data_IF_105655789899
#
_entry.id   IF_105655789899
#
_cell.length_a   1.000
_cell.length_b   1.000
_cell.length_c   1.000
_cell.angle_alpha   90.00
_cell.angle_beta   90.00
_cell.angle_gamma   90.00
#
_symmetry.space_group_name_H-M   'P 1'
#
loop_
_entity.id
_entity.type
_entity.pdbx_description
1 polymer ?
#
# COMPACT_ATOMS: atom_id res chain seq x y z
N UNK A 1 -24.16 19.21 22.97
CA UNK A 1 -22.97 18.31 22.57
C UNK A 1 -23.78 16.84 22.33
N UNK A 2 -23.80 16.16 21.16
CA UNK A 2 -24.47 15.25 21.55
C UNK A 2 -24.39 14.38 22.56
N UNK A 3 -25.25 13.40 23.03
CA UNK A 3 -25.59 13.09 23.89
C UNK A 3 -25.99 10.68 23.39
N UNK A 4 -24.51 10.68 23.70
CA UNK A 4 -24.15 9.57 22.64
C UNK A 4 -24.80 8.14 22.98
N UNK A 5 -24.74 8.20 24.35
CA UNK A 5 -25.67 7.11 24.91
C UNK A 5 -27.34 7.12 24.41
N UNK A 6 -27.87 8.21 24.46
CA UNK A 6 -29.35 8.31 24.30
C UNK A 6 -29.22 8.20 23.11
N UNK A 7 -28.37 8.52 22.41
CA UNK A 7 -28.01 8.68 20.45
C UNK A 7 -27.80 6.95 20.12
N UNK A 8 -27.10 6.26 20.81
CA UNK A 8 -27.05 5.14 20.78
C UNK A 8 -28.61 3.78 21.26
N UNK A 9 -28.95 4.52 22.21
CA UNK A 9 -30.66 3.47 22.68
C UNK A 9 -31.36 3.92 21.61
N UNK A 10 -31.38 5.26 20.79
CA UNK A 10 -32.38 5.49 20.29
C UNK A 10 -32.46 4.14 18.67
N UNK A 11 -30.97 4.50 17.97
CA UNK A 11 -30.54 3.57 16.76
C UNK A 11 -30.84 2.10 17.35
N UNK A 12 -30.44 1.60 18.66
CA UNK A 12 -30.77 0.26 18.75
C UNK A 12 -32.40 -0.02 18.76
N UNK A 13 -33.76 0.81 19.12
CA UNK A 13 -34.81 0.74 19.02
C UNK A 13 -35.33 1.21 17.36
N UNK A 14 -34.62 1.82 17.28
CA UNK A 14 -35.29 1.88 15.88
C UNK A 14 -34.70 0.68 14.55
N UNK A 15 -33.65 -0.10 14.85
CA UNK A 15 -32.82 -1.30 14.67
C UNK A 15 -34.02 -2.43 14.77
N UNK A 16 -34.57 -2.45 16.32
CA UNK A 16 -35.13 -3.25 16.72
C UNK A 16 -36.51 -3.23 16.18
N UNK A 17 -36.84 -2.13 15.98
CA UNK A 17 -38.54 -2.23 15.38
C UNK A 17 -38.44 -2.44 13.95
N UNK A 18 -37.50 -2.24 13.34
CA UNK A 18 -36.87 -2.48 11.74
C UNK A 18 -36.70 -3.76 11.64
N UNK A 19 -36.29 -4.68 12.38
CA UNK A 19 -36.01 -6.08 12.63
C UNK A 19 -37.08 -6.91 13.28
N UNK A 20 -37.93 -6.22 13.70
CA UNK A 20 -39.46 -6.65 14.38
C UNK A 20 -40.42 -6.76 13.23
N UNK A 21 -40.39 -6.25 12.32
CA UNK A 21 -41.46 -6.17 11.07
C UNK A 21 -41.29 -7.29 10.39
N UNK A 22 -41.85 -8.32 10.16
CA UNK A 22 -42.05 -9.51 9.15
C UNK A 22 -41.28 -9.03 8.07
N UNK A 23 -42.11 -8.39 7.23
CA UNK A 23 -41.78 -7.59 5.97
C UNK A 23 -40.45 -7.24 5.49
N UNK A 24 -39.80 -6.28 6.23
CA UNK A 24 -38.76 -6.16 6.63
C UNK A 24 -37.45 -6.62 6.60
N UNK A 25 -37.36 -7.17 8.03
CA UNK A 25 -36.77 -8.18 8.27
C UNK A 25 -35.78 -9.19 7.50
N UNK A 26 -36.27 -9.41 6.27
CA UNK A 26 -35.90 -10.43 5.43
C UNK A 26 -35.60 -9.38 4.11
N UNK A 27 -35.99 -8.36 4.03
CA UNK A 27 -35.69 -7.29 2.70
C UNK A 27 -34.48 -6.23 2.62
N UNK A 28 -33.93 -6.29 4.10
CA UNK A 28 -33.27 -4.58 4.01
C UNK A 28 -32.18 -5.91 4.85
N UNK A 29 -30.97 -5.59 4.87
CA UNK A 29 -29.41 -5.87 4.62
C UNK A 29 -28.88 -5.14 5.39
N UNK A 30 -28.47 -4.77 6.89
CA UNK A 30 -28.10 -3.96 7.47
C UNK A 30 -26.13 -3.87 7.25
N UNK A 31 -25.54 -2.12 7.33
CA UNK A 31 -24.35 -1.72 6.88
C UNK A 31 -23.93 -0.90 7.27
N UNK A 32 -22.56 -0.53 7.22
CA UNK A 32 -22.13 0.93 7.15
C UNK A 32 -21.33 0.84 8.24
N UNK A 33 -21.27 2.03 9.10
CA UNK A 33 -20.14 1.98 10.60
C UNK A 33 -21.08 2.02 11.74
N UNK A 34 -22.53 1.75 11.54
CA UNK A 34 -23.59 1.69 12.86
C UNK A 34 -23.66 -0.31 12.92
N UNK A 35 -23.93 -0.52 11.85
CA UNK A 35 -23.85 -2.44 11.53
C UNK A 35 -21.75 -3.11 12.43
N UNK A 36 -20.86 -1.75 12.12
CA UNK A 36 -19.52 -2.45 12.33
C UNK A 36 -19.56 -1.86 14.15
N UNK A 37 -20.23 -0.94 13.92
CA UNK A 37 -20.17 -0.37 15.44
C UNK A 37 -20.95 -1.46 17.29
N UNK A 38 -21.86 -2.19 16.57
CA UNK A 38 -22.68 -2.60 17.17
C UNK A 38 -22.90 -4.36 17.09
N UNK A 39 -22.06 -4.88 15.64
CA UNK A 39 -21.66 -6.45 15.59
C UNK A 39 -20.91 -6.78 15.38
N UNK A 40 -19.66 -5.84 15.36
CA UNK A 40 -18.34 -6.12 15.30
C UNK A 40 -17.31 -5.03 15.90
N UNK A 41 -17.67 -4.47 17.13
CA UNK A 41 -17.05 -3.85 18.38
C UNK A 41 -15.73 -2.28 17.72
N UNK A 42 -16.63 -2.22 16.52
CA UNK A 42 -15.95 -0.77 16.03
C UNK A 42 -15.60 0.24 17.15
N UNK A 43 -14.50 0.34 18.15
CA UNK A 43 -15.13 1.38 18.94
C UNK A 43 -14.33 3.05 18.86
N UNK A 44 -15.70 3.14 17.51
CA UNK A 44 -16.31 4.65 17.82
C UNK A 44 -17.72 4.93 17.57
N UNK A 45 -17.94 6.22 17.88
CA UNK A 45 -19.56 6.31 17.50
C UNK A 45 -20.05 6.23 16.31
N UNK A 46 -21.05 6.02 15.80
CA UNK A 46 -21.71 5.78 14.44
C UNK A 46 -23.16 6.57 14.89
N UNK A 47 -23.27 7.10 14.00
CA UNK A 47 -24.79 8.00 14.15
C UNK A 47 -25.97 7.54 13.28
N UNK A 48 -25.60 7.53 12.07
CA UNK A 48 -26.73 6.81 11.04
C UNK A 48 -27.06 5.34 10.65
N UNK A 49 -27.85 5.11 10.39
CA UNK A 49 -28.53 3.88 9.88
C UNK A 49 -28.05 3.70 8.58
N UNK A 50 -27.36 2.66 8.16
CA UNK A 50 -27.18 2.37 6.60
C UNK A 50 -28.01 0.73 6.15
N UNK A 51 -28.16 0.69 5.26
CA UNK A 51 -28.89 -0.44 4.76
C UNK A 51 -28.77 -0.31 2.95
N UNK A 52 -29.15 -1.85 3.02
CA UNK A 52 -29.57 -2.53 1.12
C UNK A 52 -30.61 -2.91 1.23
N UNK A 53 -31.47 -2.15 0.27
CA UNK A 53 -32.75 -3.22 -0.52
C UNK A 53 -31.93 -4.34 -1.44
N UNK A 54 -32.31 -5.80 -0.52
CA UNK A 54 -32.12 -6.81 -0.87
C UNK A 54 -32.99 -7.57 -1.93
N UNK A 55 -34.39 -6.72 -2.07
CA UNK A 55 -35.26 -7.11 -3.16
C UNK A 55 -36.22 -5.95 -3.89
N UNK A 56 -35.24 -5.45 -4.87
CA UNK A 56 -35.62 -4.52 -5.26
C UNK A 56 -37.56 -3.99 -6.13
N UNK A 57 -38.22 -4.87 -6.18
CA UNK A 57 -39.46 -4.86 -5.92
C UNK A 57 -40.61 -4.87 -5.16
N UNK A 58 -39.99 -4.75 -3.43
CA UNK A 58 -40.60 -4.47 -2.97
C UNK A 58 -40.14 -2.82 -2.49
N UNK A 59 -39.60 -2.21 -3.12
CA UNK A 59 -39.40 -0.71 -2.55
C UNK A 59 -40.45 0.18 -2.03
N UNK A 60 -41.55 0.18 -3.34
CA UNK A 60 -42.75 0.95 -2.38
C UNK A 60 -43.16 0.34 -0.89
N UNK A 61 -42.96 -1.05 -1.09
CA UNK A 61 -43.82 -1.20 0.38
C UNK A 61 -42.88 -1.26 1.99
N UNK A 62 -41.55 -0.97 1.16
CA UNK A 62 -40.54 -0.64 2.20
C UNK A 62 -40.40 1.06 2.36
N UNK A 63 -40.29 1.90 1.54
CA UNK A 63 -40.55 2.89 1.75
C UNK A 63 -42.02 3.75 2.49
N UNK A 64 -43.07 2.99 2.08
CA UNK A 64 -44.05 3.06 3.20
C UNK A 64 -44.05 2.30 4.31
N UNK A 65 -43.75 1.73 4.73
CA UNK A 65 -43.25 1.19 6.10
C UNK A 65 -42.65 1.93 6.57
N UNK A 66 -41.30 2.09 6.13
CA UNK A 66 -40.07 3.02 7.11
C UNK A 66 -40.76 4.45 7.48
N UNK A 67 -41.63 5.27 6.33
CA UNK A 67 -42.30 6.10 7.00
C UNK A 67 -42.90 6.18 8.00
N UNK A 68 -44.13 5.16 8.00
CA UNK A 68 -45.13 4.69 9.24
C UNK A 68 -43.79 3.98 10.57
N UNK A 69 -43.00 3.66 10.31
CA UNK A 69 -42.41 3.03 11.54
C UNK A 69 -41.34 4.13 12.41
N UNK A 70 -40.42 4.84 10.96
CA UNK A 70 -39.91 5.82 11.75
C UNK A 70 -40.51 7.15 12.21
N UNK A 71 -41.93 7.35 12.18
CA UNK A 71 -42.67 8.22 12.89
C UNK A 71 -43.07 7.75 14.54
N UNK A 72 -42.79 6.63 14.71
CA UNK A 72 -43.13 6.13 16.37
C UNK A 72 -42.03 6.24 17.14
N UNK A 73 -40.58 6.86 16.42
CA UNK A 73 -39.45 6.63 17.22
C UNK A 73 -39.28 8.48 17.00
N UNK A 74 -40.10 9.61 16.68
CA UNK A 74 -39.93 10.88 16.67
C UNK A 74 -40.53 11.39 15.35
N UNK A 75 -39.98 12.89 15.02
CA UNK A 75 -40.33 13.38 13.82
C UNK A 75 -39.53 13.18 12.83
N UNK A 76 -40.42 12.58 11.79
CA UNK A 76 -40.13 12.53 10.31
C UNK A 76 -39.97 13.70 9.38
N UNK A 77 -38.76 14.35 9.58
CA UNK A 77 -38.58 15.84 8.69
C UNK A 77 -38.83 15.52 7.62
N UNK A 78 -37.98 14.63 7.18
CA UNK A 78 -37.42 13.95 5.50
C UNK A 78 -38.05 13.05 5.19
N UNK A 79 -38.53 12.17 3.97
CA UNK A 79 -38.55 11.21 3.54
C UNK A 79 -39.01 10.79 1.74
N UNK A 80 -37.20 10.92 1.19
CA UNK A 80 -37.51 11.18 -0.18
C UNK A 80 -37.09 9.69 -1.33
N UNK A 81 -37.42 9.65 -1.86
CA UNK A 81 -36.84 8.53 -2.93
C UNK A 81 -35.38 9.33 -3.68
N UNK A 82 -34.67 9.03 -3.12
CA UNK A 82 -33.72 9.80 -4.54
C UNK A 82 -33.02 8.53 -5.46
N UNK A 83 -32.53 8.84 -6.55
CA UNK A 83 -31.92 8.05 -7.68
C UNK A 83 -31.68 6.70 -7.38
N UNK A 84 -30.50 6.51 -6.15
CA UNK A 84 -30.09 5.34 -5.67
C UNK A 84 -30.36 5.08 -4.36
N UNK A 85 -31.15 6.01 -3.57
CA UNK A 85 -31.34 5.95 -2.16
C UNK A 85 -32.78 6.25 -1.94
N UNK A 86 -33.26 5.33 -1.00
CA UNK A 86 -34.63 6.23 0.24
C UNK A 86 -33.91 6.38 1.30
N UNK A 87 -34.03 7.27 1.34
CA UNK A 87 -33.61 8.95 2.43
C UNK A 87 -34.71 9.59 3.18
N UNK A 88 -34.70 8.84 4.66
CA UNK A 88 -35.38 9.28 5.79
C UNK A 88 -34.24 10.04 6.79
N UNK A 89 -34.91 11.16 7.61
CA UNK A 89 -34.65 12.14 8.43
C UNK A 89 -35.31 11.99 9.35
N UNK A 90 -35.42 11.97 11.21
CA UNK A 90 -36.18 11.30 11.72
C UNK A 90 -35.38 12.71 12.97
N UNK A 91 -35.88 13.48 13.25
CA UNK A 91 -35.85 13.70 14.64
C UNK A 91 -36.47 13.63 16.33
N UNK A 92 -35.59 12.90 17.22
CA UNK A 92 -36.44 12.40 18.00
C UNK A 92 -36.53 13.15 19.26
N UNK A 93 -35.89 14.13 19.48
CA UNK A 93 -36.21 14.96 19.98
C UNK A 93 -36.39 16.67 19.55
N UNK A 94 -37.54 17.33 19.79
CA UNK A 94 -37.74 18.71 19.95
C UNK A 94 -36.75 19.58 19.54
N UNK A 95 -36.56 20.01 17.99
CA UNK A 95 -35.09 20.78 17.67
C UNK A 95 -33.81 20.30 18.12
N UNK A 96 -33.30 19.01 18.33
CA UNK A 96 -32.21 18.51 19.04
C UNK A 96 -32.00 17.06 18.32
N UNK A 97 -30.68 17.16 17.48
CA UNK A 97 -30.08 15.57 16.83
C UNK A 97 -31.01 14.54 15.84
N UNK A 98 -30.74 14.59 14.57
CA UNK A 98 -31.28 13.77 14.02
C UNK A 98 -30.68 12.50 13.55
N UNK A 99 -31.26 11.26 13.13
CA UNK A 99 -31.06 10.10 12.67
C UNK A 99 -31.19 10.16 11.06
N UNK A 100 -30.01 10.32 10.35
CA UNK A 100 -29.80 9.58 8.47
C UNK A 100 -30.84 8.61 8.77
N UNK A 101 -31.45 7.69 7.89
CA UNK A 101 -31.67 6.48 7.46
C UNK A 101 -31.57 6.76 5.79
N UNK A 102 -30.76 5.41 5.56
CA UNK A 102 -30.29 4.97 4.71
C UNK A 102 -30.16 4.27 3.49
N UNK A 103 -31.24 3.94 2.67
CA UNK A 103 -31.48 2.70 2.21
C UNK A 103 -30.96 2.50 0.31
N UNK A 104 -29.80 2.18 0.59
CA UNK A 104 -29.17 1.60 -1.11
C UNK A 104 -30.01 0.53 -2.04
N UNK A 105 -30.40 1.17 -3.13
CA UNK A 105 -31.25 0.75 -4.26
C UNK A 105 -30.52 0.21 -5.54
N UNK A 106 -28.87 0.16 -4.87
CA UNK A 106 -28.17 -0.42 -5.61
C UNK A 106 -27.96 -2.28 -5.69
N UNK A 107 -28.09 -2.75 -6.60
CA UNK A 107 -26.99 -4.27 -6.46
C UNK A 107 -26.15 -4.39 -6.39
N UNK A 108 -25.46 -5.71 -5.42
CA UNK A 108 -23.68 -5.45 -5.39
C UNK A 108 -23.87 -6.85 -4.86
N UNK A 109 -22.35 -7.42 -5.20
CA UNK A 109 -22.04 -8.20 -4.34
C UNK A 109 -22.01 -9.09 -2.82
N UNK A 110 -22.18 -8.03 -2.52
CA UNK A 110 -22.41 -8.38 -0.52
C UNK A 110 -23.15 -9.02 0.06
N UNK A 111 -22.68 -9.95 0.63
CA UNK A 111 -23.44 -10.63 1.34
C UNK A 111 -23.75 -10.56 2.90
N UNK A 112 -24.97 -11.06 3.69
CA UNK A 112 -25.50 -10.94 4.07
C UNK A 112 -25.23 -11.63 5.39
N UNK A 113 -25.73 -11.58 6.49
CA UNK A 113 -25.66 -13.02 7.59
C UNK A 113 -26.59 -12.64 9.26
N UNK A 114 -27.71 -13.40 9.46
CA UNK A 114 -28.20 -12.93 10.99
C UNK A 114 -27.45 -12.95 11.95
N UNK A 115 -27.12 -12.30 12.49
CA UNK A 115 -26.20 -11.58 13.81
C UNK A 115 -27.70 -11.29 15.15
N UNK A 116 -27.07 -11.79 15.97
CA UNK A 116 -27.59 -11.21 17.01
C UNK A 116 -27.44 -9.95 18.04
N UNK A 117 -27.57 -8.93 18.33
CA UNK A 117 -27.39 -7.66 19.39
C UNK A 117 -28.31 -7.56 20.34
N UNK A 118 -28.69 -7.81 21.62
CA UNK A 118 -29.25 -7.11 22.64
C UNK A 118 -30.81 -7.82 22.49
N UNK A 119 -30.50 -9.14 21.78
CA UNK A 119 -31.61 -9.55 21.37
C UNK A 119 -32.62 -9.28 20.35
N UNK A 120 -32.16 -8.38 19.76
CA UNK A 120 -32.99 -8.07 18.00
C UNK A 120 -31.50 -8.76 17.05
N UNK A 121 -32.03 -9.96 16.56
CA UNK A 121 -31.51 -10.67 15.25
C UNK A 121 -31.66 -10.13 14.15
N UNK A 122 -30.59 -9.24 13.43
CA UNK A 122 -30.77 -8.39 12.21
C UNK A 122 -30.07 -9.16 11.31
N UNK A 123 -30.20 -8.84 10.16
CA UNK A 123 -29.29 -9.54 8.57
C UNK A 123 -28.43 -8.52 8.49
N UNK A 124 -27.12 -8.52 9.07
CA UNK A 124 -25.92 -7.94 8.93
C UNK A 124 -25.15 -8.22 7.65
N UNK A 125 -24.39 -7.12 7.37
CA UNK A 125 -23.25 -7.39 5.94
C UNK A 125 -21.97 -8.17 6.91
N UNK A 126 -21.22 -8.84 5.37
CA UNK A 126 -20.66 -9.72 6.33
C UNK A 126 -18.90 -9.09 6.63
N UNK A 127 -18.45 -9.23 7.42
CA UNK A 127 -16.70 -8.51 7.95
C UNK A 127 -16.20 -7.79 6.40
N UNK A 128 -16.14 -8.96 5.34
CA UNK A 128 -15.05 -9.08 4.48
C UNK A 128 -15.93 -7.95 3.58
N UNK A 129 -16.90 -7.63 3.59
CA UNK A 129 -17.71 -6.76 2.44
C UNK A 129 -17.80 -5.33 3.25
N UNK A 130 -18.08 -5.22 5.19
CA UNK A 130 -17.85 -4.22 5.38
C UNK A 130 -16.40 -3.50 4.94
N UNK A 131 -15.38 -4.07 5.39
CA UNK A 131 -14.07 -3.70 4.77
C UNK A 131 -14.00 -3.38 3.34
N UNK A 132 -14.49 -4.12 2.86
CA UNK A 132 -13.99 -4.25 1.01
C UNK A 132 -15.12 -2.42 0.93
N UNK A 133 -16.13 -2.51 0.95
CA UNK A 133 -16.79 -1.51 1.19
C UNK A 133 -16.23 -0.07 1.55
N UNK A 134 -15.73 -0.18 2.65
CA UNK A 134 -15.08 1.70 3.60
C UNK A 134 -13.39 1.30 2.60
N UNK A 135 -13.01 0.56 2.77
CA UNK A 135 -11.54 0.77 1.89
C UNK A 135 -12.15 1.70 0.13
N UNK A 136 -13.07 1.07 -0.62
CA UNK A 136 -13.95 1.58 -1.46
C UNK A 136 -14.15 3.00 -1.34
N UNK A 137 -14.85 3.28 -0.28
CA UNK A 137 -15.56 4.97 0.13
C UNK A 137 -14.10 5.55 0.85
N UNK A 138 -12.98 5.34 0.87
CA UNK A 138 -11.66 5.82 1.64
C UNK A 138 -10.94 5.97 0.11
N UNK A 139 -10.95 5.56 -0.96
CA UNK A 139 -10.34 5.30 -2.13
C UNK A 139 -11.73 6.67 -3.16
N UNK A 140 -12.74 6.39 -3.25
CA UNK A 140 -13.79 6.32 -4.25
C UNK A 140 -14.38 8.25 -3.82
N UNK A 141 -14.90 8.40 -2.66
CA UNK A 141 -15.76 9.41 -2.05
C UNK A 141 -15.23 10.61 -2.25
N UNK A 142 -15.87 11.67 -2.86
CA UNK A 142 -15.68 13.27 -3.25
C UNK A 142 -14.89 13.96 -2.47
N UNK A 143 -15.56 14.09 -0.92
CA UNK A 143 -15.15 14.40 -0.25
C UNK A 143 -14.64 13.75 0.86
N UNK A 144 -13.45 13.84 1.05
CA UNK A 144 -12.56 12.60 1.90
C UNK A 144 -12.56 12.66 3.62
N UNK A 145 -12.98 11.46 4.11
CA UNK A 145 -13.64 11.47 5.59
C UNK A 145 -12.59 10.52 6.33
N UNK A 146 -11.90 11.35 7.64
CA UNK A 146 -10.67 10.47 8.47
C UNK A 146 -11.60 9.33 9.08
N UNK A 147 -13.13 8.96 9.53
CA UNK A 147 -13.32 7.99 9.90
C UNK A 147 -13.47 7.29 8.82
N UNK A 148 -13.48 7.19 7.47
CA UNK A 148 -12.83 5.70 6.91
C UNK A 148 -11.50 5.40 7.00
N UNK A 149 -10.67 5.82 7.16
CA UNK A 149 -9.26 5.96 7.59
C UNK A 149 -9.05 5.20 9.22
N UNK A 150 -9.99 5.55 10.13
CA UNK A 150 -10.08 4.71 11.44
C UNK A 150 -10.57 3.15 10.69
N UNK A 151 -12.15 3.34 10.22
CA UNK A 151 -12.41 1.88 10.15
C UNK A 151 -11.65 0.97 9.63
N UNK A 152 -10.85 1.69 8.16
CA UNK A 152 -9.93 0.71 7.25
C UNK A 152 -9.04 0.13 8.33
N UNK A 153 -7.91 0.77 9.03
CA UNK A 153 -7.02 0.63 10.43
C UNK A 153 -7.71 -0.35 11.07
N UNK A 154 -8.82 -0.45 12.00
CA UNK A 154 -9.47 -0.68 13.01
C UNK A 154 -10.03 -2.87 12.56
N UNK A 155 -10.75 -2.70 11.34
CA UNK A 155 -10.56 -4.08 10.68
C UNK A 155 -9.10 -4.35 10.18
N UNK A 156 -8.49 -4.18 9.44
CA UNK A 156 -6.80 -4.53 9.23
C UNK A 156 -6.19 -4.47 10.31
N UNK A 157 -6.23 -4.15 11.60
CA UNK A 157 -5.45 -4.41 12.95
C UNK A 157 -6.50 -6.01 13.21
N UNK A 158 -7.69 -6.14 12.91
CA UNK A 158 -8.40 -7.13 13.68
C UNK A 158 -7.71 -8.34 12.38
N UNK A 159 -7.09 -7.88 11.78
CA UNK A 159 -6.81 -9.34 10.43
C UNK A 159 -8.05 -9.70 9.89
N UNK A 160 -9.22 -8.83 9.44
CA UNK A 160 -10.40 -9.47 8.66
C UNK A 160 -9.64 -8.98 7.48
N UNK A 161 -10.43 -10.62 6.61
CA UNK A 161 -10.22 -10.49 5.07
C UNK A 161 -11.09 -9.36 4.07
N UNK A 162 -10.10 -9.26 2.97
CA UNK A 162 -11.18 -8.36 2.13
C UNK A 162 -11.79 -9.05 1.04
N UNK A 163 -13.24 -9.05 0.63
CA UNK A 163 -13.46 -9.08 -0.55
C UNK A 163 -13.55 -8.64 -1.78
N UNK A 164 -12.86 -8.97 -2.79
CA UNK A 164 -12.05 -8.35 -3.34
C UNK A 164 -13.32 -8.29 -4.62
N UNK A 165 -14.00 -8.79 -4.92
CA UNK A 165 -15.31 -8.70 -5.75
C UNK A 165 -16.01 -7.19 -5.63
N UNK A 166 -16.39 -6.83 -4.26
CA UNK A 166 -16.98 -5.57 -4.24
C UNK A 166 -16.23 -5.03 -3.79
N UNK A 167 -14.79 -5.06 -3.37
CA UNK A 167 -13.53 -4.13 -3.91
C UNK A 167 -14.01 -3.74 -5.31
N UNK A 168 -13.58 -4.57 -6.09
CA UNK A 168 -13.27 -4.11 -7.67
C UNK A 168 -14.45 -3.39 -8.03
N UNK A 169 -15.85 -4.14 -7.98
CA UNK A 169 -16.97 -3.24 -8.19
C UNK A 169 -17.40 -1.75 -8.05
N UNK A 170 -16.82 -1.86 -6.37
CA UNK A 170 -17.15 -0.12 -6.34
C UNK A 170 -15.87 0.63 -6.66
N UNK A 171 -14.62 -0.09 -7.05
CA UNK A 171 -13.43 1.00 -7.42
C UNK A 171 -13.03 1.08 -8.76
N UNK A 172 -13.04 -0.31 -9.69
CA UNK A 172 -12.47 -0.69 -10.77
C UNK A 172 -11.04 -0.95 -10.66
N UNK A 173 -10.40 -1.39 -9.47
CA UNK A 173 -9.31 -1.41 -8.58
C UNK A 173 -9.67 -2.85 -8.66
N UNK A 174 -8.07 -3.38 -8.66
CA UNK A 174 -7.81 -5.10 -7.99
C UNK A 174 -6.99 -4.86 -6.83
N UNK A 175 -7.18 -5.62 -6.07
CA UNK A 175 -7.02 -5.69 -4.58
C UNK A 175 -5.67 -4.60 -4.28
N UNK A 176 -4.73 -5.11 -4.83
CA UNK A 176 -2.89 -4.85 -4.56
C UNK A 176 -3.36 -3.15 -5.28
N UNK A 177 -3.55 -2.82 -6.28
CA UNK A 177 -3.83 -1.48 -6.78
C UNK A 177 -4.43 -0.36 -5.61
N UNK A 178 -5.19 -1.25 -5.52
CA UNK A 178 -6.37 -0.47 -4.57
C UNK A 178 -5.65 -0.09 -2.66
N UNK A 179 -4.78 -1.03 -2.22
CA UNK A 179 -4.37 -1.15 -1.02
C UNK A 179 -3.29 -0.30 -1.24
N UNK A 180 -2.25 -0.28 -2.56
CA UNK A 180 -1.44 0.81 -2.78
C UNK A 180 -1.95 2.35 -2.69
N UNK A 181 -2.94 2.11 -3.63
CA UNK A 181 -3.52 3.86 -3.61
C UNK A 181 -4.03 4.00 -2.36
N UNK A 182 -4.45 3.15 -1.50
CA UNK A 182 -4.81 3.64 -0.36
C UNK A 182 -4.06 3.94 0.73
N UNK A 183 -2.82 3.16 0.78
CA UNK A 183 -1.99 3.46 1.39
C UNK A 183 -1.36 4.87 1.38
N UNK A 184 -1.11 5.24 -0.14
CA UNK A 184 -0.61 6.28 -0.65
C UNK A 184 -1.21 7.69 -0.18
N UNK A 185 -2.88 7.62 -0.65
CA UNK A 185 -3.55 8.95 0.02
C UNK A 185 -3.54 9.02 1.83
N UNK A 186 -3.47 7.91 2.56
CA UNK A 186 -3.12 8.21 3.45
C UNK A 186 -2.26 8.72 3.94
N UNK A 187 -1.00 8.14 3.53
CA UNK A 187 0.78 8.71 4.20
C UNK A 187 0.41 10.30 3.63
N UNK A 188 -0.38 10.70 3.10
CA UNK A 188 -0.26 12.10 2.49
C UNK A 188 -1.51 13.35 2.97
N UNK A 189 -2.38 12.46 4.27
CA UNK A 189 -2.93 13.03 4.79
C UNK A 189 -1.93 14.49 5.78
N UNK A 190 -2.65 15.54 5.81
CA UNK A 190 -2.17 16.90 7.01
C UNK A 190 -2.59 16.21 8.07
N UNK A 191 -1.92 16.06 8.81
CA UNK A 191 -2.15 16.25 10.48
C UNK A 191 -3.39 17.01 11.05
N UNK A 192 -3.23 18.39 10.48
CA UNK A 192 -3.80 19.04 11.21
C UNK A 192 -5.61 19.06 11.19
N UNK A 193 -5.84 18.17 9.86
CA UNK A 193 -7.18 17.88 9.68
C UNK A 193 -7.83 16.21 10.23
N UNK A 194 -6.99 15.78 11.07
CA UNK A 194 -6.92 14.12 11.40
C UNK A 194 -8.48 13.52 12.11
N UNK A 195 -8.57 15.28 12.92
CA UNK A 195 -9.63 15.15 13.70
C UNK A 195 -11.17 15.97 12.86
N UNK A 196 -11.02 16.00 11.90
CA UNK A 196 -12.22 16.90 11.34
C UNK A 196 -13.50 15.38 10.80
N UNK A 197 -14.54 16.07 11.39
CA UNK A 197 -15.56 15.15 11.40
C UNK A 197 -15.58 13.57 12.17
N UNK A 198 -13.78 13.32 12.54
CA UNK A 198 -13.94 11.91 13.59
C UNK A 198 -13.75 12.07 14.94
N UNK A 199 -13.08 13.27 15.45
CA UNK A 199 -13.05 13.46 16.67
C UNK A 199 -14.49 13.70 17.85
N UNK A 200 -15.63 14.24 16.98
CA UNK A 200 -16.58 14.19 17.78
C UNK A 200 -17.64 12.53 18.30
N UNK A 201 -16.67 11.43 17.35
CA UNK A 201 -17.15 9.84 17.41
C UNK A 201 -16.25 9.42 18.37
N UNK A 202 -15.00 10.03 18.67
CA UNK A 202 -14.18 9.67 19.64
C UNK A 202 -14.02 10.63 21.18
N UNK A 203 -13.77 8.92 22.00
CA UNK A 203 -13.46 9.81 23.31
C UNK A 203 -11.92 10.56 23.78
N UNK A 204 -11.44 11.00 24.42
CA UNK A 204 -9.77 11.97 24.64
C UNK A 204 -8.71 10.73 24.48
N UNK A 205 -8.75 9.92 25.04
CA UNK A 205 -7.60 9.03 25.18
C UNK A 205 -7.51 8.62 23.24
N UNK A 206 -8.91 8.45 23.10
CA UNK A 206 -8.73 7.70 21.28
C UNK A 206 -8.28 8.93 20.25
N UNK A 207 -8.96 10.63 21.09
CA UNK A 207 -8.00 11.64 19.68
C UNK A 207 -6.58 11.66 19.97
N UNK A 208 -6.00 11.52 21.10
CA UNK A 208 -4.82 11.53 21.13
C UNK A 208 -3.78 10.53 20.38
N UNK A 209 -4.42 9.31 20.51
CA UNK A 209 -4.17 8.24 19.96
C UNK A 209 -4.01 8.33 18.46
N UNK A 210 -5.56 8.97 17.81
CA UNK A 210 -5.45 9.53 16.39
C UNK A 210 -4.51 10.39 15.78
N UNK A 211 -4.14 11.52 16.90
CA UNK A 211 -3.30 12.32 16.35
C UNK A 211 -1.94 11.66 15.87
N UNK A 212 -1.45 10.44 16.89
CA UNK A 212 -0.18 10.14 16.65
C UNK A 212 0.15 9.16 15.87
N UNK A 213 -0.87 8.12 15.70
CA UNK A 213 -0.61 6.80 15.40
C UNK A 213 -1.44 6.46 14.33
N UNK A 214 -2.20 7.36 14.21
CA UNK A 214 -3.56 6.84 13.11
C UNK A 214 -2.82 6.57 11.76
N UNK A 215 -2.19 7.58 11.06
CA UNK A 215 -1.50 7.38 9.89
C UNK A 215 -0.79 6.19 9.20
N UNK A 216 0.66 6.42 10.43
CA UNK A 216 1.02 5.30 10.61
C UNK A 216 1.14 4.21 10.57
N UNK A 217 0.07 3.79 11.56
CA UNK A 217 -0.31 2.10 11.81
C UNK A 217 -1.58 1.86 10.54
N UNK A 218 -2.63 2.75 10.02
CA UNK A 218 -2.97 2.40 9.07
C UNK A 218 -2.07 2.19 7.67
N UNK A 219 -1.10 2.54 7.28
CA UNK A 219 -0.32 2.78 6.23
C UNK A 219 0.55 1.42 6.39
N UNK A 220 0.56 1.26 7.15
CA UNK A 220 1.72 -0.05 8.16
C UNK A 220 0.70 -1.48 7.85
N UNK A 221 -0.52 -1.29 8.18
CA UNK A 221 -1.25 -2.62 8.05
C UNK A 221 -1.53 -2.93 6.23
N UNK A 222 -2.25 -1.61 6.00
CA UNK A 222 -2.32 -1.44 4.51
C UNK A 222 -1.46 -1.93 3.62
N UNK A 223 0.10 -1.74 3.98
CA UNK A 223 1.20 -2.59 3.02
C UNK A 223 1.11 -3.93 3.43
N UNK A 224 1.16 -4.25 4.99
CA UNK A 224 0.94 -5.26 5.17
C UNK A 224 -0.29 -6.29 4.56
N UNK A 225 -1.15 -5.83 4.52
CA UNK A 225 -2.14 -6.99 3.89
C UNK A 225 -1.90 -6.79 2.39
N UNK A 226 -1.77 -5.86 2.07
CA UNK A 226 -1.25 -5.72 0.63
C UNK A 226 0.23 -6.86 0.32
N UNK A 227 1.08 -6.99 1.44
CA UNK A 227 2.20 -7.88 1.74
C UNK A 227 1.65 -9.08 1.25
N UNK A 228 0.50 -9.67 2.24
CA UNK A 228 0.26 -11.42 2.79
C UNK A 228 -0.66 -11.71 0.96
N UNK A 229 -1.37 -10.22 0.30
CA UNK A 229 -1.85 -10.43 -0.80
C UNK A 229 -1.74 -10.52 -1.92
N UNK A 230 -0.34 -10.21 -1.97
CA UNK A 230 0.16 -9.71 -3.76
C UNK A 230 0.64 -11.41 -4.36
N UNK A 231 -0.14 -11.78 -5.41
CA UNK A 231 -0.24 -13.05 -6.13
C UNK A 231 0.53 -13.83 -6.45
N UNK A 232 2.25 -12.82 -5.48
CA UNK A 232 3.82 -13.42 -6.07
C UNK A 232 3.59 -14.11 -4.51
N UNK A 233 2.96 -14.94 -3.58
CA UNK A 233 3.69 -15.45 -2.66
C UNK A 233 2.81 -16.59 -2.38
N UNK A 234 1.80 -17.01 -2.76
CA UNK A 234 1.23 -18.13 -2.60
C UNK A 234 2.19 -19.14 -3.53
N UNK A 235 3.48 -19.22 -4.14
CA UNK A 235 3.82 -20.46 -4.69
C UNK A 235 5.08 -20.46 -5.34
N UNK A 236 6.35 -19.31 -5.08
CA UNK A 236 7.14 -19.23 -4.96
C UNK A 236 8.09 -19.25 -4.10
N UNK A 237 9.82 -19.08 -4.08
CA UNK A 237 10.53 -18.93 -3.29
C UNK A 237 10.26 -17.51 -2.33
N UNK A 238 10.34 -17.61 -1.24
CA UNK A 238 10.26 -15.73 -0.94
C UNK A 238 11.66 -15.49 0.37
N UNK A 239 12.77 -14.70 -0.06
CA UNK A 239 13.87 -14.81 0.61
C UNK A 239 13.55 -12.95 1.69
N UNK A 240 13.51 -13.19 2.94
CA UNK A 240 13.72 -12.10 3.76
C UNK A 240 14.69 -12.08 4.29
N UNK A 241 14.87 -10.43 5.29
CA UNK A 241 15.94 -10.45 6.30
C UNK A 241 14.90 -10.23 7.28
N UNK A 242 15.47 -10.89 8.70
CA UNK A 242 14.93 -10.82 9.84
C UNK A 242 15.17 -9.34 10.49
N UNK A 243 14.31 -8.49 10.74
CA UNK A 243 14.52 -7.69 11.77
C UNK A 243 15.89 -7.31 12.58
N UNK A 244 16.13 -8.26 13.20
CA UNK A 244 17.15 -7.97 13.81
C UNK A 244 18.48 -7.63 12.92
N UNK A 245 18.88 -6.71 13.15
CA UNK A 245 20.55 -6.64 13.16
C UNK A 245 21.52 -6.39 13.91
N UNK A 246 22.54 -7.40 13.95
CA UNK A 246 23.22 -7.56 14.32
C UNK A 246 24.79 -6.55 14.08
N UNK A 247 25.43 -6.29 14.98
CA UNK A 247 27.43 -6.23 14.47
C UNK A 247 28.34 -6.31 15.36
N UNK A 248 29.29 -6.63 14.82
CA UNK A 248 30.51 -6.81 16.03
C UNK A 248 31.94 -6.19 15.43
N UNK A 249 32.40 -5.31 16.18
CA UNK A 249 33.89 -4.40 16.36
C UNK A 249 34.51 -5.30 16.96
N UNK A 250 35.85 -5.25 16.51
CA UNK A 250 37.51 -5.59 17.32
C UNK A 250 38.35 -5.57 16.04
N UNK A 251 39.72 -6.41 16.85
CA UNK A 251 40.93 -6.01 15.79
C UNK A 251 40.66 -6.65 14.88
N UNK A 252 39.82 -7.00 14.06
CA UNK A 252 39.58 -8.18 12.98
C UNK A 252 38.49 -7.49 12.04
N UNK A 253 38.29 -5.67 12.37
CA UNK A 253 37.10 -5.10 11.37
C UNK A 253 36.01 -4.98 12.27
N UNK A 254 35.28 -4.34 11.31
CA UNK A 254 33.62 -4.02 11.50
C UNK A 254 32.96 -4.96 10.92
N UNK A 255 31.99 -5.76 11.13
CA UNK A 255 31.11 -6.69 10.52
C UNK A 255 29.15 -6.38 11.24
N UNK A 256 28.45 -6.99 9.89
CA UNK A 256 27.23 -6.52 10.51
C UNK A 256 26.34 -7.83 9.94
N UNK A 257 25.98 -8.27 10.87
CA UNK A 257 25.27 -9.51 10.92
C UNK A 257 23.89 -9.63 10.72
N UNK A 258 23.26 -10.60 9.30
CA UNK A 258 21.97 -10.59 8.94
C UNK A 258 21.45 -11.80 9.16
N UNK A 259 20.01 -12.14 9.86
CA UNK A 259 19.60 -13.29 9.38
C UNK A 259 18.47 -13.56 8.33
N UNK A 260 19.11 -14.17 7.19
CA UNK A 260 18.08 -14.40 6.19
C UNK A 260 17.33 -15.41 6.52
N UNK A 261 15.82 -15.38 5.73
CA UNK A 261 14.65 -16.38 6.33
C UNK A 261 13.90 -16.64 4.82
N UNK A 262 13.46 -17.59 4.59
CA UNK A 262 12.65 -18.30 3.56
C UNK A 262 11.43 -17.96 3.93
N UNK A 263 10.52 -17.27 3.80
CA UNK A 263 8.91 -16.68 4.21
C UNK A 263 8.02 -17.05 3.25
N UNK A 264 8.57 -17.91 1.65
CA UNK A 264 7.67 -18.31 0.79
C UNK A 264 7.59 -19.76 1.15
N UNK A 265 6.72 -20.33 0.21
CA UNK A 265 5.95 -22.07 0.80
C UNK A 265 7.15 -22.86 -0.40
N UNK A 266 8.22 -22.53 -1.20
CA UNK A 266 8.63 -23.03 -1.92
C UNK A 266 10.10 -22.90 -1.67
N UNK A 267 11.06 -23.63 -2.21
CA UNK A 267 12.44 -24.05 -2.14
C UNK A 267 13.17 -22.78 -2.92
N UNK A 268 14.33 -22.36 -2.74
CA UNK A 268 15.06 -21.37 -2.84
C UNK A 268 16.48 -21.86 -3.28
N UNK A 269 16.56 -22.14 -4.59
CA UNK A 269 18.13 -22.68 -4.84
C UNK A 269 18.84 -21.48 -5.69
N UNK A 270 20.41 -22.05 -5.27
CA UNK A 270 21.57 -20.92 -6.23
C UNK A 270 21.38 -19.67 -5.51
N UNK A 271 21.23 -19.81 -4.13
CA UNK A 271 20.67 -17.77 -3.59
C UNK A 271 22.24 -17.58 -3.57
N UNK A 272 21.68 -16.03 -4.05
CA UNK A 272 22.94 -15.63 -4.02
C UNK A 272 22.83 -14.31 -3.47
N UNK A 273 23.58 -13.62 -2.25
CA UNK A 273 23.36 -12.41 -1.88
C UNK A 273 24.20 -11.33 -1.86
N UNK A 274 23.98 -10.37 -1.90
CA UNK A 274 24.39 -8.92 -1.66
C UNK A 274 24.63 -7.67 -0.83
N UNK A 275 25.15 -6.78 -1.18
CA UNK A 275 24.77 -5.69 -0.75
C UNK A 275 24.86 -4.31 -1.55
N UNK A 276 23.50 -3.86 -1.90
CA UNK A 276 24.06 -2.82 -3.48
C UNK A 276 23.16 -1.64 -2.85
N UNK A 277 23.54 -0.74 -3.33
CA UNK A 277 23.29 0.89 -3.33
C UNK A 277 23.55 1.72 -4.49
N UNK A 278 23.54 3.19 -4.51
CA UNK A 278 23.59 3.82 -5.72
C UNK A 278 25.39 4.37 -6.15
N UNK A 279 25.52 3.69 -7.07
CA UNK A 279 27.19 3.62 -7.08
C UNK A 279 28.04 2.57 -6.23
N UNK A 280 27.44 1.67 -5.82
CA UNK A 280 27.82 0.61 -4.71
C UNK A 280 27.47 -0.77 -5.03
N UNK A 281 28.03 -1.92 -5.20
CA UNK A 281 27.30 -2.97 -5.17
C UNK A 281 28.83 -4.15 -4.60
N UNK A 282 28.24 -4.90 -3.80
CA UNK A 282 29.13 -6.15 -3.09
C UNK A 282 28.71 -7.30 -3.32
N UNK A 283 28.89 -8.31 -3.54
CA UNK A 283 28.45 -9.75 -3.93
C UNK A 283 29.40 -10.61 -2.22
N UNK A 284 28.32 -11.76 -1.71
CA UNK A 284 29.22 -12.28 -1.48
C UNK A 284 29.66 -13.47 -2.44
N UNK A 285 30.87 -14.51 -1.63
CA UNK A 285 31.17 -15.09 -2.72
C UNK A 285 30.12 -16.63 -2.62
N UNK A 286 29.22 -16.81 -1.26
CA UNK A 286 28.27 -17.82 -1.01
C UNK A 286 27.48 -17.87 -2.09
N UNK A 287 27.35 -19.45 -2.10
CA UNK A 287 25.89 -19.72 -2.58
C UNK A 287 25.05 -21.29 -1.76
N UNK A 288 23.80 -20.54 -1.66
CA UNK A 288 22.86 -21.61 -0.36
C UNK A 288 21.58 -22.19 -0.98
N UNK A 289 21.17 -22.97 -0.65
CA UNK A 289 20.05 -23.35 -1.02
C UNK A 289 18.74 -22.97 0.86
N UNK A 290 18.11 -22.45 0.62
CA UNK A 290 17.00 -22.09 1.34
C UNK A 290 15.64 -23.00 1.59
N UNK A 291 15.06 -23.70 2.55
CA UNK A 291 13.40 -24.45 2.17
C UNK A 291 12.85 -23.47 2.72
N UNK A 292 11.87 -23.62 2.82
CA UNK A 292 10.63 -23.01 3.50
C UNK A 292 10.81 -22.45 5.02
N UNK A 293 10.75 -21.95 5.49
CA UNK A 293 11.36 -21.76 7.25
C UNK A 293 12.67 -21.40 7.14
N UNK A 294 13.54 -22.07 6.78
CA UNK A 294 15.31 -21.93 6.89
C UNK A 294 15.27 -20.63 7.51
N UNK A 295 16.48 -20.78 8.17
CA UNK A 295 17.17 -18.83 8.31
C UNK A 295 18.97 -19.26 7.96
N UNK A 296 19.82 -18.32 7.67
CA UNK A 296 20.70 -18.07 7.64
C UNK A 296 21.31 -17.27 7.80
N UNK A 297 22.63 -16.73 8.85
CA UNK A 297 23.01 -16.10 9.12
C UNK A 297 23.95 -15.26 8.04
N UNK A 298 24.38 -14.23 7.58
CA UNK A 298 24.93 -13.54 6.53
C UNK A 298 25.88 -12.49 7.19
N UNK A 299 27.44 -12.27 6.92
CA UNK A 299 28.06 -11.59 7.40
C UNK A 299 28.51 -10.95 6.72
N UNK A 300 29.13 -9.04 6.86
CA UNK A 300 28.97 -8.41 5.62
C UNK A 300 30.19 -7.70 6.52
N UNK A 301 31.38 -7.61 6.20
CA UNK A 301 32.95 -7.26 6.58
C UNK A 301 33.00 -5.59 6.00
N UNK A 302 31.84 -4.99 6.78
CA UNK A 302 31.62 -3.25 6.57
C UNK A 302 32.71 -2.61 6.10
N UNK A 303 33.66 -2.89 7.33
CA UNK A 303 34.74 -2.04 7.14
C UNK A 303 36.17 -2.02 6.29
N UNK A 304 35.68 -3.07 5.53
CA UNK A 304 36.69 -3.24 4.17
C UNK A 304 35.75 -2.28 3.09
N UNK A 305 34.69 -1.97 3.09
CA UNK A 305 33.33 -1.93 2.14
C UNK A 305 33.64 -0.04 2.09
N UNK A 306 32.97 1.03 1.03
CA UNK A 306 32.65 2.03 0.86
C UNK A 306 31.81 2.26 2.21
N UNK A 307 30.56 1.87 2.09
CA UNK A 307 29.58 2.13 3.43
C UNK A 307 30.06 2.43 4.59
N UNK A 308 31.51 2.06 5.02
CA UNK A 308 31.87 2.15 6.16
C UNK A 308 32.57 3.69 6.41
N UNK A 309 32.70 4.38 5.46
CA UNK A 309 33.99 5.55 5.50
C UNK A 309 32.88 6.46 4.61
N UNK A 310 31.58 6.51 3.70
CA UNK A 310 30.84 7.49 2.96
C UNK A 310 29.64 6.75 3.44
N UNK A 311 28.51 7.50 2.71
CA UNK A 311 27.05 7.58 3.05
C UNK A 311 26.41 6.89 1.86
N UNK A 312 26.23 5.70 1.71
CA UNK A 312 25.52 5.48 0.42
C UNK A 312 24.10 5.03 0.35
N UNK A 313 23.59 5.83 -0.61
CA UNK A 313 21.83 6.27 -0.74
C UNK A 313 21.63 5.00 -1.66
N UNK A 314 20.21 4.92 -1.29
CA UNK A 314 19.34 3.48 -1.74
C UNK A 314 20.51 2.39 -1.63
N UNK A 315 20.47 2.31 -0.02
CA UNK A 315 21.47 1.05 0.44
C UNK A 315 20.12 -0.09 0.58
N UNK A 316 20.76 -1.52 -0.07
CA UNK A 316 19.71 -2.66 0.05
C UNK A 316 20.16 -4.15 0.29
N UNK A 317 19.80 -4.65 0.66
CA UNK A 317 20.69 -6.33 0.70
C UNK A 317 19.64 -6.97 -0.37
N UNK A 318 20.85 -7.71 -1.00
CA UNK A 318 19.91 -7.67 -2.10
C UNK A 318 19.73 -9.59 -2.51
N UNK A 319 19.05 -10.36 -3.04
CA UNK A 319 18.71 -11.88 -2.94
C UNK A 319 18.44 -11.96 -4.74
N UNK A 320 19.43 -13.03 -5.17
CA UNK A 320 18.98 -13.40 -6.83
C UNK A 320 19.09 -15.03 -6.30
N UNK A 321 18.04 -15.51 -6.72
CA UNK A 321 17.71 -17.47 -6.31
C UNK A 321 16.87 -17.68 -7.56
N UNK A 322 17.30 -18.95 -7.57
CA UNK A 322 15.64 -19.92 -8.65
C UNK A 322 14.83 -20.43 -7.39
N UNK A 323 13.70 -21.03 -8.37
CA UNK A 323 13.08 -22.34 -7.63
C UNK A 323 13.22 -23.65 -8.44
N UNK A 324 12.74 -24.40 -8.11
CA UNK A 324 13.17 -25.73 -8.71
C UNK A 324 12.26 -25.82 -10.03
N UNK A 325 12.27 -24.96 -11.10
CA UNK A 325 11.92 -24.77 -12.10
C UNK A 325 13.35 -24.60 -12.68
N UNK A 326 13.98 -23.46 -12.39
CA UNK A 326 14.90 -22.91 -13.11
C UNK A 326 14.59 -21.59 -13.11
N UNK A 327 13.46 -20.47 -12.38
CA UNK A 327 12.72 -19.50 -12.86
C UNK A 327 13.67 -18.74 -11.80
N UNK A 328 14.31 -17.68 -12.38
CA UNK A 328 15.26 -17.14 -11.07
C UNK A 328 14.20 -15.74 -10.75
N UNK A 329 14.63 -15.59 -9.58
CA UNK A 329 13.97 -13.86 -8.75
C UNK A 329 14.80 -13.29 -7.97
N UNK A 330 14.06 -12.17 -7.77
CA UNK A 330 15.15 -11.02 -7.11
C UNK A 330 14.12 -10.89 -5.86
N UNK A 331 14.99 -10.61 -4.88
CA UNK A 331 14.65 -9.51 -3.79
C UNK A 331 15.32 -8.54 -3.24
N UNK A 332 14.79 -7.74 -2.55
CA UNK A 332 16.05 -6.65 -1.71
C UNK A 332 14.73 -6.29 -0.53
N UNK A 333 16.04 -6.01 0.24
CA UNK A 333 15.47 -5.44 1.60
C UNK A 333 16.25 -4.09 1.93
N UNK A 334 15.32 -2.77 2.08
CA UNK A 334 16.14 -1.16 2.16
C UNK A 334 17.02 -1.89 3.39
N UNK A 335 17.88 -0.64 3.59
CA UNK A 335 18.88 -0.69 4.91
C UNK A 335 19.23 0.57 5.67
N UNK A 336 18.95 0.79 6.76
CA UNK A 336 18.87 2.04 6.85
C UNK A 336 20.92 2.09 7.25
N UNK A 337 21.58 3.48 7.07
CA UNK A 337 23.02 3.42 6.72
C UNK A 337 22.94 4.75 7.59
N UNK A 338 23.84 4.78 9.02
CA UNK A 338 23.79 5.47 9.91
C UNK A 338 25.19 6.22 10.44
N UNK A 339 25.60 7.16 10.52
CA UNK A 339 26.99 7.60 11.14
C UNK A 339 26.35 7.34 12.48
N UNK A 340 28.30 6.53 13.15
CA UNK A 340 27.75 6.23 14.87
C UNK A 340 27.96 7.57 15.40
N UNK A 341 27.38 7.33 16.43
CA UNK A 341 28.03 8.86 17.81
C UNK A 341 29.32 9.55 17.58
N UNK A 342 29.87 8.11 17.54
CA UNK A 342 31.80 9.33 17.79
C UNK A 342 31.83 10.17 16.44
N UNK A 343 30.97 9.88 15.50
CA UNK A 343 31.30 10.17 13.96
C UNK A 343 32.49 10.01 13.32
N UNK A 344 33.04 8.73 13.80
CA UNK A 344 34.32 8.34 13.05
C UNK A 344 33.93 7.42 12.10
N UNK A 345 32.95 6.58 11.90
CA UNK A 345 32.34 5.57 10.29
C UNK A 345 30.71 5.61 10.55
N UNK A 346 30.05 4.73 9.29
CA UNK A 346 28.75 4.56 8.92
C UNK A 346 28.94 3.38 9.55
N UNK A 347 27.42 2.81 9.76
CA UNK A 347 27.20 1.61 10.22
C UNK A 347 25.60 0.99 9.62
N UNK A 348 25.36 0.02 9.56
CA UNK A 348 24.20 -0.66 9.18
C UNK A 348 23.17 -0.33 10.10
N UNK A 349 22.35 -0.08 10.82
CA UNK A 349 21.39 -0.09 12.30
C UNK A 349 20.37 -1.17 12.14
N UNK A 350 19.34 -1.00 10.63
CA UNK A 350 18.12 -1.35 10.90
C UNK A 350 18.02 -2.07 9.53
N UNK A 351 16.72 -2.62 9.09
CA UNK A 351 16.66 -2.47 7.94
C UNK A 351 15.09 -2.16 8.08
N UNK A 352 14.94 -1.77 6.53
CA UNK A 352 13.35 -0.87 6.32
C UNK A 352 12.53 -1.44 5.44
N UNK A 353 12.05 -0.73 4.37
CA UNK A 353 11.14 -1.44 3.64
C UNK A 353 12.04 -2.71 2.61
N UNK A 354 10.70 -3.94 2.91
CA UNK A 354 10.67 -4.86 1.89
C UNK A 354 10.15 -4.79 0.32
N UNK A 355 11.25 -5.41 -0.53
CA UNK A 355 10.40 -5.54 -1.75
C UNK A 355 10.16 -6.67 -2.25
N UNK A 356 9.26 -7.15 -2.64
CA UNK A 356 8.78 -8.35 -2.82
C UNK A 356 9.56 -8.85 -4.12
N UNK A 357 9.61 -10.49 -4.37
CA UNK A 357 10.03 -10.97 -4.96
C UNK A 357 9.21 -10.80 -6.50
N UNK A 358 10.19 -10.28 -7.67
CA UNK A 358 10.46 -10.43 -9.28
C UNK A 358 10.96 -11.13 -9.48
N UNK A 359 10.37 -12.01 -10.95
CA UNK A 359 10.73 -12.73 -11.18
C UNK A 359 11.75 -11.87 -12.51
N UNK A 360 13.20 -12.59 -12.75
CA UNK A 360 14.50 -11.90 -12.85
C UNK A 360 14.12 -12.11 -14.38
N UNK A 361 13.62 -11.30 -15.42
CA UNK A 361 13.69 -11.53 -17.01
C UNK A 361 14.82 -10.97 -17.49
N UNK A 362 15.43 -11.91 -18.78
CA UNK A 362 16.83 -11.41 -19.94
C UNK A 362 15.79 -10.16 -20.14
N UNK A 363 17.30 -8.98 -19.59
CA UNK A 363 17.40 -7.69 -20.42
C UNK A 363 17.13 -7.38 -21.77
N UNK A 364 17.97 -8.33 -22.35
CA UNK A 364 17.95 -8.67 -23.93
C UNK A 364 19.08 -7.67 -24.23
N UNK A 365 19.64 -7.07 -23.08
CA UNK A 365 20.82 -6.17 -23.21
C UNK A 365 22.01 -7.37 -23.54
N UNK A 366 22.96 -7.31 -24.64
CA UNK A 366 23.84 -8.06 -24.69
C UNK A 366 25.32 -7.86 -24.12
N UNK A 367 25.43 -6.05 -24.53
CA UNK A 367 26.68 -5.54 -24.07
C UNK A 367 26.27 -4.03 -24.06
N UNK A 368 27.14 -3.67 -23.33
CA UNK A 368 27.03 -1.90 -23.40
C UNK A 368 28.91 -1.58 -23.53
N UNK A 369 29.24 -0.67 -24.57
CA UNK A 369 30.35 -0.77 -24.98
C UNK A 369 31.30 0.28 -23.67
N UNK A 370 32.79 0.53 -24.23
CA UNK A 370 33.26 1.77 -23.06
C UNK A 370 32.25 2.66 -22.85
N UNK A 371 32.43 3.88 -22.72
CA UNK A 371 32.06 5.36 -22.61
C UNK A 371 33.04 6.14 -23.56
N UNK A 372 32.06 7.08 -24.40
CA UNK A 372 32.93 7.82 -25.33
C UNK A 372 33.06 8.99 -24.42
N UNK A 373 34.00 9.51 -23.75
CA UNK A 373 33.86 10.35 -22.86
C UNK A 373 34.87 11.79 -23.61
N UNK A 374 34.22 12.60 -23.14
CA UNK A 374 34.53 14.03 -23.49
C UNK A 374 34.90 15.23 -22.52
N UNK A 375 35.22 16.12 -22.42
CA UNK A 375 35.70 16.99 -21.22
C UNK A 375 35.73 16.23 -20.05
N UNK A 376 36.11 15.02 -19.97
CA UNK A 376 36.14 14.10 -18.86
C UNK A 376 34.77 13.84 -17.89
N UNK A 377 33.84 13.37 -19.14
CA UNK A 377 32.63 13.16 -18.64
C UNK A 377 32.27 12.27 -19.63
N UNK A 378 31.32 11.40 -19.18
CA UNK A 378 30.54 10.00 -20.18
C UNK A 378 29.16 10.73 -21.48
N UNK A 379 29.36 10.52 -22.23
CA UNK A 379 28.44 11.28 -23.24
C UNK A 379 27.98 10.24 -24.23
N UNK A 380 27.99 9.37 -24.32
CA UNK A 380 27.48 7.45 -25.26
C UNK A 380 28.09 6.65 -24.63
N UNK A 381 27.37 5.65 -25.23
CA UNK A 381 27.94 4.54 -25.07
C UNK A 381 27.05 3.80 -26.51
N UNK A 382 27.64 2.45 -26.82
CA UNK A 382 26.68 1.88 -27.88
C UNK A 382 26.04 0.33 -27.34
N UNK A 383 24.88 0.12 -27.71
CA UNK A 383 24.18 -1.18 -26.59
C UNK A 383 23.90 -2.08 -27.77
N UNK A 384 24.51 -3.30 -27.35
CA UNK A 384 23.79 -4.29 -28.23
C UNK A 384 22.51 -4.97 -27.56
N UNK A 385 21.45 -4.97 -28.18
CA UNK A 385 20.24 -5.58 -28.01
C UNK A 385 19.52 -6.72 -28.79
N UNK A 386 19.08 -7.83 -28.52
CA UNK A 386 18.42 -8.82 -28.90
C UNK A 386 17.53 -8.50 -29.32
N UNK A 387 16.59 -8.45 -30.70
CA UNK A 387 15.60 -8.45 -30.76
C UNK A 387 15.28 -9.33 -31.70
N UNK A 388 13.73 -10.27 -31.41
CA UNK A 388 13.90 -11.41 -32.15
C UNK A 388 14.84 -12.63 -32.55
N UNK A 389 15.61 -12.82 -32.15
CA UNK A 389 17.09 -13.28 -32.30
C UNK A 389 18.58 -12.77 -32.89
N UNK A 390 17.78 -11.57 -33.13
CA UNK A 390 19.38 -10.57 -34.07
C UNK A 390 19.60 -9.82 -32.78
N UNK A 391 20.96 -9.71 -33.28
CA UNK A 391 21.51 -7.97 -32.45
C UNK A 391 21.45 -7.37 -32.77
N UNK A 392 20.80 -5.85 -32.66
CA UNK A 392 21.05 -4.18 -32.84
C UNK A 392 21.85 -3.77 -32.08
N UNK A 393 22.00 -3.00 -32.47
CA UNK A 393 23.19 -1.78 -31.69
C UNK A 393 22.32 -0.42 -31.99
N UNK A 394 22.33 -0.13 -30.58
CA UNK A 394 21.77 1.49 -30.66
C UNK A 394 22.81 2.11 -29.42
N UNK A 395 22.74 3.39 -29.71
CA UNK A 395 23.49 4.25 -29.58
C UNK A 395 22.49 5.26 -28.34
N UNK A 396 23.04 5.49 -27.39
CA UNK A 396 23.03 6.02 -25.80
C UNK A 396 23.58 7.20 -25.25
N UNK A 397 22.93 8.57 -25.42
CA UNK A 397 23.77 9.18 -24.37
C UNK A 397 23.23 10.00 -23.67
N UNK A 398 23.99 11.28 -23.18
CA UNK A 398 23.71 11.73 -21.64
C UNK A 398 23.94 13.49 -22.11
N UNK A 399 22.76 14.27 -22.21
CA UNK A 399 23.51 15.64 -22.57
C UNK A 399 24.17 16.39 -21.63
N UNK A 400 24.92 17.29 -21.46
CA UNK A 400 25.86 17.94 -21.22
C UNK A 400 25.40 18.61 -19.56
N UNK A 401 23.69 19.55 -20.11
CA UNK A 401 23.16 20.09 -18.63
C UNK A 401 23.00 18.59 -17.71
N UNK A 402 22.79 17.48 -17.87
CA UNK A 402 21.76 16.19 -17.01
C UNK A 402 23.96 16.23 -16.10
N UNK A 403 24.88 16.50 -16.83
CA UNK A 403 25.69 16.31 -15.95
C UNK A 403 26.36 17.24 -15.24
N UNK A 404 26.22 18.34 -15.77
CA UNK A 404 26.20 19.42 -14.85
C UNK A 404 24.85 19.37 -13.03
N UNK A 405 24.04 19.14 -13.86
CA UNK A 405 22.65 19.01 -12.95
C UNK A 405 22.99 17.96 -11.83
N UNK A 406 23.52 16.63 -12.03
CA UNK A 406 23.75 15.60 -11.53
C UNK A 406 25.00 15.69 -10.69
N UNK A 407 25.72 16.73 -11.37
CA UNK A 407 27.21 17.17 -10.34
C UNK A 407 28.09 15.67 -9.62
N UNK A 408 27.55 14.29 -10.33
CA UNK A 408 28.18 12.82 -10.33
C UNK A 408 29.68 13.27 -10.45
N UNK A 409 30.26 12.45 -9.52
CA UNK A 409 31.42 12.39 -9.97
C UNK A 409 31.61 11.47 -10.94
N UNK A 410 32.80 10.56 -11.73
CA UNK A 410 32.98 9.73 -12.76
C UNK A 410 32.33 8.22 -12.33
N UNK A 411 32.16 8.10 -11.40
CA UNK A 411 32.12 6.38 -10.93
C UNK A 411 30.20 6.44 -11.09
N UNK A 412 30.07 7.35 -10.55
CA UNK A 412 28.74 7.88 -10.09
C UNK A 412 28.00 7.93 -11.45
N UNK A 413 28.59 8.65 -12.40
CA UNK A 413 27.85 9.16 -13.44
C UNK A 413 27.68 7.82 -14.40
N UNK A 414 28.77 6.65 -14.02
CA UNK A 414 28.96 5.50 -15.08
C UNK A 414 27.46 4.41 -14.61
N UNK A 415 27.43 4.81 -13.08
CA UNK A 415 26.46 3.61 -12.44
C UNK A 415 24.55 4.28 -12.98
N UNK A 416 25.00 6.16 -12.69
CA UNK A 416 23.49 6.34 -12.88
C UNK A 416 23.36 6.20 -14.70
N UNK A 417 23.93 6.67 -15.01
CA UNK A 417 23.79 6.26 -17.13
C UNK A 417 23.96 5.07 -17.48
N UNK A 418 24.55 3.70 -16.73
CA UNK A 418 23.44 2.22 -17.07
C UNK A 418 22.56 2.11 -16.16
N UNK A 419 22.02 2.44 -15.44
CA UNK A 419 20.97 2.30 -15.28
C UNK A 419 19.70 3.21 -15.82
N UNK A 420 20.03 4.09 -16.15
CA UNK A 420 18.89 4.82 -17.33
C UNK A 420 18.86 4.23 -18.83
N UNK A 421 19.82 3.31 -19.00
CA UNK A 421 19.96 2.79 -20.33
C UNK A 421 19.06 1.44 -20.36
N UNK A 422 19.40 0.58 -18.75
CA UNK A 422 18.88 -0.51 -18.66
C UNK A 422 17.19 -0.24 -18.45
N UNK A 423 16.80 0.72 -18.23
CA UNK A 423 15.38 1.35 -18.07
C UNK A 423 14.48 1.85 -19.65
N UNK A 424 15.58 2.44 -20.38
CA UNK A 424 15.18 3.17 -21.40
C UNK A 424 15.23 2.21 -22.35
N UNK A 425 16.27 1.00 -22.49
CA UNK A 425 16.01 -0.28 -23.26
C UNK A 425 14.74 -1.17 -23.14
N UNK A 426 14.80 -1.32 -21.94
CA UNK A 426 13.32 -1.95 -21.47
C UNK A 426 12.10 -1.26 -21.70
N UNK A 427 11.88 -0.23 -21.64
CA UNK A 427 10.53 0.49 -22.34
C UNK A 427 10.73 0.46 -24.04
N UNK A 428 11.72 0.59 -24.35
CA UNK A 428 11.90 0.74 -26.24
C UNK A 428 11.23 -0.47 -26.29
N UNK A 429 11.92 -1.78 -25.91
CA UNK A 429 11.41 -3.10 -26.27
C UNK A 429 9.94 -3.54 -26.19
N UNK A 430 9.68 -3.28 -25.03
CA UNK A 430 7.73 -3.34 -24.51
C UNK A 430 7.07 -2.44 -25.86
N UNK A 431 7.32 -1.16 -26.58
CA UNK A 431 6.71 -0.58 -26.86
C UNK A 431 7.47 -0.80 -28.94
N UNK A 432 8.12 -1.40 -28.98
CA UNK A 432 8.29 -2.03 -29.87
C UNK A 432 9.42 -1.19 -30.43
N UNK A 433 9.83 -0.70 -30.44
CA UNK A 433 10.29 1.20 -30.96
C UNK A 433 12.12 0.93 -30.22
N UNK A 434 13.14 0.49 -30.84
CA UNK A 434 14.11 0.20 -30.56
C UNK A 434 15.41 1.24 -31.64
N UNK A 435 15.64 2.75 -30.67
CA UNK A 435 16.34 3.22 -31.46
C UNK A 435 17.35 4.04 -30.57
N UNK A 436 17.99 5.16 -31.49
CA UNK A 436 19.02 5.58 -30.25
C UNK A 436 18.57 7.31 -29.88
N UNK A 437 18.85 7.11 -28.67
CA UNK A 437 18.81 7.90 -27.07
C UNK A 437 19.55 8.95 -26.53
N UNK A 438 18.82 10.35 -26.55
CA UNK A 438 20.11 11.18 -25.73
C UNK A 438 19.24 11.48 -24.01
N UNK A 439 19.46 11.23 -23.52
CA UNK A 439 18.73 11.38 -21.87
C UNK A 439 19.05 13.24 -21.96
N UNK A 440 17.49 14.03 -21.94
CA UNK A 440 18.06 15.41 -21.86
C UNK A 440 17.60 16.61 -20.72
N UNK A 441 17.45 17.09 -20.38
CA UNK A 441 17.09 18.43 -19.90
C UNK A 441 15.73 18.45 -20.21
N UNK A 442 14.90 18.18 -21.06
CA UNK A 442 13.42 18.09 -21.69
C UNK A 442 12.67 17.11 -21.06
N UNK A 443 13.53 16.18 -20.19
CA UNK A 443 12.53 14.82 -19.54
C UNK A 443 12.85 14.88 -18.15
N UNK A 444 13.29 15.90 -17.88
CA UNK A 444 13.13 16.83 -16.77
C UNK A 444 12.08 17.38 -16.05
N UNK A 445 11.62 16.88 -14.60
CA UNK A 445 10.43 17.60 -14.16
C UNK A 445 10.60 19.38 -14.52
N UNK A 446 9.23 19.98 -14.75
CA UNK A 446 9.69 21.64 -14.83
C UNK A 446 10.02 22.66 -13.34
N UNK A 447 10.50 21.77 -11.64
CA UNK A 447 11.01 21.88 -10.95
C UNK A 447 12.28 22.16 -11.10
N UNK A 448 13.39 22.96 -10.26
CA UNK A 448 14.13 22.91 -9.70
C UNK A 448 15.07 21.39 -9.27
N UNK A 449 16.15 20.81 -9.40
CA UNK A 449 16.74 19.58 -8.95
C UNK A 449 17.84 19.80 -9.22
N UNK A 450 18.41 18.66 -8.50
CA UNK A 450 20.24 18.85 -8.03
C UNK A 450 21.02 17.17 -7.89
N UNK A 451 21.55 17.03 -7.96
CA UNK A 451 22.50 15.72 -7.57
C UNK A 451 21.34 14.53 -7.50
N UNK A 452 21.10 13.70 -6.65
CA UNK A 452 20.88 12.70 -6.47
C UNK A 452 18.82 12.51 -6.81
N UNK A 453 18.49 14.00 -6.44
CA UNK A 453 17.26 13.77 -6.44
C UNK A 453 16.87 14.43 -8.22
N UNK A 454 17.54 14.84 -8.81
CA UNK A 454 17.43 14.99 -10.19
C UNK A 454 17.41 13.59 -10.87
N UNK A 455 18.77 13.24 -10.77
CA UNK A 455 18.38 12.10 -11.12
C UNK A 455 17.43 10.88 -11.08
N UNK A 456 16.75 10.40 -9.62
CA UNK A 456 15.86 10.02 -9.10
C UNK A 456 14.38 10.29 -9.85
N UNK A 457 14.54 11.91 -10.32
CA UNK A 457 13.36 12.29 -11.07
C UNK A 457 14.02 11.84 -12.65
N UNK A 458 14.69 12.04 -13.52
CA UNK A 458 14.43 11.54 -14.15
C UNK A 458 14.24 9.56 -14.51
N UNK A 459 14.99 8.99 -13.53
CA UNK A 459 15.16 7.45 -13.68
C UNK A 459 13.60 6.79 -13.19
N UNK A 460 12.99 7.42 -12.68
CA UNK A 460 11.38 7.25 -11.96
C UNK A 460 10.50 7.63 -13.02
N UNK A 461 10.63 9.02 -14.06
CA UNK A 461 10.17 9.02 -15.64
C UNK A 461 10.03 8.30 -16.21
N UNK A 462 11.26 7.63 -16.36
CA UNK A 462 11.12 6.12 -17.40
C UNK A 462 10.65 5.24 -16.99
N UNK A 463 9.51 4.74 -15.60
CA UNK A 463 9.18 3.73 -15.41
C UNK A 463 7.66 3.69 -15.84
N UNK A 464 7.37 4.46 -16.90
CA UNK A 464 5.80 4.04 -17.06
C UNK A 464 5.13 3.16 -17.95
#
# INVERSE_FOLDING_TARGET
>A
MLDQTKHRVILIDILKSIYGDPALRTILGFKGGTAAMLFYDLPRLSVDLDFNLLDADKKELVFEKMKSLLKQHGVLRQAVEKRNTLFFLISYEREKHTIKVEISKRKGASDFEPKGYLGVTAFVMKPEDVIAGKLSALLTRRKFAMRDVFDVWFFLKNKWSINETVLTENTGLSLSKALESAAKKVSEIDKRQILQGLGELLDEKQKEWVREKLIDETVFYLRDYRYRYLPVFGNIPVLDIDPGVGGTGGPGGHYVHFYAINIGEKVAIDVRWGIRGFAYEWRSPDIFVMRPGDTKKLEYKISDERPFKEFVPELNIIFEYKDNRGISYFTRRELVLEKVPSGEFYNITKVSTFHPAVVLQDSKIRNISDPYIRDNLITRVDVDVEVNGEVRQVQMGIGPILLKVFGFSGYELKAAFSELIQRKIRNMLREGRLQDHVFSSKEMPKRPLSGLEAYKALRDSLDR
#
